data_IF_841719019629
#
_entry.id   IF_841719019629
#
_cell.length_a   1.000
_cell.length_b   1.000
_cell.length_c   1.000
_cell.angle_alpha   90.00
_cell.angle_beta   90.00
_cell.angle_gamma   90.00
#
_symmetry.space_group_name_H-M   'P 1'
#
loop_
_entity.id
_entity.type
_entity.pdbx_description
1 polymer ?
#
# COMPACT_ATOMS: atom_id res chain seq x y z
N UNK A 1 10.39 -19.41 -31.03
CA UNK A 1 10.86 -19.81 -29.65
C UNK A 1 12.85 -19.33 -29.72
N UNK A 2 13.28 -18.71 -29.29
CA UNK A 2 15.19 -18.96 -29.62
C UNK A 2 15.14 -19.63 -28.88
N UNK A 3 16.25 -20.66 -29.45
CA UNK A 3 17.02 -21.65 -28.00
C UNK A 3 18.28 -20.60 -27.57
N UNK A 4 17.88 -20.76 -26.04
CA UNK A 4 19.07 -20.01 -25.25
C UNK A 4 20.24 -20.92 -25.25
N UNK A 5 21.31 -20.88 -25.76
CA UNK A 5 22.53 -21.70 -25.50
C UNK A 5 22.90 -21.49 -24.23
N UNK A 6 22.72 -22.56 -23.35
CA UNK A 6 22.87 -22.60 -21.86
C UNK A 6 25.04 -22.92 -21.93
N UNK A 7 25.53 -21.69 -22.22
CA UNK A 7 26.59 -22.11 -21.86
C UNK A 7 27.27 -21.67 -20.23
N UNK A 8 28.25 -21.60 -19.88
CA UNK A 8 28.61 -21.64 -18.21
C UNK A 8 28.50 -20.50 -17.67
N UNK A 9 28.95 -19.47 -18.25
CA UNK A 9 28.99 -18.07 -18.50
C UNK A 9 27.38 -17.38 -18.14
N UNK A 10 26.59 -17.84 -19.31
CA UNK A 10 25.28 -17.61 -19.20
C UNK A 10 24.45 -18.49 -17.89
N UNK A 11 24.87 -19.21 -17.35
CA UNK A 11 24.04 -20.14 -16.47
C UNK A 11 24.51 -18.93 -15.29
N UNK A 12 25.42 -18.59 -14.95
CA UNK A 12 26.55 -17.92 -13.96
C UNK A 12 25.67 -16.73 -13.75
N UNK A 13 25.45 -15.55 -14.71
CA UNK A 13 25.14 -14.74 -15.04
C UNK A 13 23.21 -14.67 -14.67
N UNK A 14 22.56 -15.62 -15.05
CA UNK A 14 21.20 -15.87 -14.87
C UNK A 14 21.14 -15.85 -13.21
N UNK A 15 21.71 -16.92 -12.66
CA UNK A 15 21.84 -16.95 -11.18
C UNK A 15 22.29 -15.69 -10.72
N UNK A 16 23.06 -14.97 -11.04
CA UNK A 16 23.22 -14.18 -10.23
C UNK A 16 22.31 -13.09 -10.04
N UNK A 17 21.82 -12.85 -11.87
CA UNK A 17 20.62 -11.73 -11.57
C UNK A 17 19.38 -12.02 -10.42
N UNK A 18 18.94 -13.35 -11.03
CA UNK A 18 18.08 -13.65 -10.09
C UNK A 18 18.54 -13.37 -8.65
N UNK A 19 19.37 -13.76 -7.58
CA UNK A 19 20.02 -14.01 -6.53
C UNK A 19 19.81 -12.60 -6.02
N UNK A 20 20.19 -11.54 -6.90
CA UNK A 20 19.84 -10.15 -6.80
C UNK A 20 18.31 -9.62 -6.50
N UNK A 21 17.75 -10.39 -6.87
CA UNK A 21 15.99 -9.85 -7.31
C UNK A 21 15.73 -10.17 -6.10
N UNK A 22 15.84 -11.94 -5.83
CA UNK A 22 15.35 -12.42 -4.47
C UNK A 22 15.93 -11.20 -3.46
N UNK A 23 17.16 -11.16 -3.12
CA UNK A 23 17.96 -10.71 -1.71
C UNK A 23 17.08 -9.04 -2.47
N UNK A 24 16.89 -8.39 -2.97
CA UNK A 24 15.97 -7.06 -3.07
C UNK A 24 15.00 -6.91 -2.43
N UNK A 25 14.22 -7.87 -2.41
CA UNK A 25 13.07 -8.36 -2.19
C UNK A 25 12.62 -8.44 -0.48
N UNK A 26 14.32 -9.05 0.06
CA UNK A 26 13.30 -9.81 1.19
C UNK A 26 14.27 -9.12 2.67
N UNK A 27 16.05 -8.62 1.40
CA UNK A 27 16.94 -8.56 2.82
C UNK A 27 16.85 -6.75 3.50
N UNK A 28 16.60 -6.93 4.64
CA UNK A 28 16.36 -5.79 5.31
C UNK A 28 17.76 -4.31 5.02
N UNK A 29 17.83 -3.95 3.83
CA UNK A 29 18.92 -3.42 3.72
C UNK A 29 18.46 -1.44 4.58
N UNK A 30 19.96 -1.22 4.74
CA UNK A 30 20.46 -0.24 5.32
C UNK A 30 20.53 0.80 3.98
N UNK A 31 20.35 2.48 4.72
CA UNK A 31 21.06 3.49 3.38
C UNK A 31 22.09 3.64 3.10
N UNK A 32 23.04 2.78 3.59
CA UNK A 32 24.38 2.43 3.00
C UNK A 32 24.60 1.30 2.37
N UNK A 33 23.77 0.00 3.05
CA UNK A 33 23.76 -0.97 1.57
C UNK A 33 23.25 -0.24 0.40
N UNK A 34 21.89 -0.07 0.57
CA UNK A 34 21.17 0.63 -0.57
C UNK A 34 22.60 0.92 -1.57
N UNK A 35 23.25 2.09 -1.19
CA UNK A 35 24.19 3.30 -2.17
C UNK A 35 25.02 2.28 -2.59
N UNK A 36 25.51 1.63 -1.99
CA UNK A 36 26.72 0.52 -1.94
C UNK A 36 26.60 -0.55 -3.07
N UNK A 37 25.18 -0.97 -3.28
CA UNK A 37 24.74 -2.01 -4.34
C UNK A 37 24.06 -1.74 -5.04
N UNK A 38 23.76 -0.02 -5.20
CA UNK A 38 22.39 0.39 -5.67
C UNK A 38 22.80 0.06 -7.50
N UNK A 39 23.60 -0.25 -8.00
CA UNK A 39 23.72 -0.94 -9.62
C UNK A 39 23.49 -1.63 -9.18
N UNK A 40 23.45 -3.00 -8.53
CA UNK A 40 22.92 -4.58 -8.71
C UNK A 40 22.04 -4.78 -8.18
N UNK A 41 21.23 -4.15 -7.56
CA UNK A 41 19.63 -4.04 -7.07
C UNK A 41 18.51 -4.03 -8.13
N UNK A 42 17.87 -5.01 -7.69
CA UNK A 42 16.25 -4.60 -8.51
C UNK A 42 15.72 -3.71 -7.76
N UNK A 43 15.63 -2.43 -8.00
CA UNK A 43 14.50 -1.15 -7.47
C UNK A 43 12.49 -1.85 -7.35
N UNK A 44 12.40 -2.37 -8.14
CA UNK A 44 11.24 -2.47 -7.92
C UNK A 44 11.21 -3.81 -6.99
N UNK A 45 11.87 -4.70 -7.22
CA UNK A 45 11.97 -5.69 -5.87
C UNK A 45 12.48 -4.89 -4.27
N UNK A 46 13.04 -4.16 -4.36
CA UNK A 46 13.43 -3.14 -2.92
C UNK A 46 12.74 -2.05 -2.59
N UNK A 47 11.79 -1.70 -3.82
CA UNK A 47 10.65 -0.64 -3.07
C UNK A 47 9.32 -1.07 -2.84
N UNK A 48 9.32 -2.49 -3.66
CA UNK A 48 7.79 -3.15 -2.57
C UNK A 48 8.64 -4.22 -1.46
N UNK A 49 9.97 -4.13 -0.94
CA UNK A 49 10.47 -4.90 0.70
C UNK A 49 9.91 -4.14 1.59
N UNK A 50 9.42 -4.97 2.32
CA UNK A 50 8.33 -4.53 3.54
C UNK A 50 9.38 -4.29 4.62
N UNK A 51 10.95 -5.24 4.68
CA UNK A 51 11.94 -5.11 5.42
C UNK A 51 12.87 -4.20 5.99
N UNK A 52 12.81 -3.06 4.71
CA UNK A 52 13.17 -2.00 4.38
C UNK A 52 12.25 -0.44 5.21
N UNK A 53 12.94 -0.22 6.62
CA UNK A 53 12.20 1.18 7.34
C UNK A 53 12.46 2.39 6.38
N UNK A 54 11.64 2.49 5.27
CA UNK A 54 12.00 4.03 4.45
C UNK A 54 12.10 5.53 5.44
N UNK A 55 13.02 6.06 5.48
CA UNK A 55 12.97 7.58 6.06
C UNK A 55 12.30 8.46 4.96
N UNK A 56 12.33 9.49 4.94
CA UNK A 56 12.31 10.70 4.54
C UNK A 56 13.29 10.96 3.80
N UNK A 57 14.51 11.34 4.26
CA UNK A 57 16.10 11.34 3.59
C UNK A 57 16.66 10.15 2.58
N UNK A 58 15.91 8.56 3.10
CA UNK A 58 16.27 7.60 2.04
C UNK A 58 15.55 7.85 0.68
N UNK A 59 13.73 8.35 1.17
CA UNK A 59 12.89 8.38 0.05
C UNK A 59 13.95 9.86 -0.63
N UNK A 60 14.13 10.61 -0.56
CA UNK A 60 14.95 11.80 -1.21
C UNK A 60 16.09 11.55 -1.87
N UNK A 61 16.89 11.05 -1.88
CA UNK A 61 18.05 9.99 -1.74
C UNK A 61 17.76 9.12 -3.24
N UNK A 62 17.20 8.15 -2.88
CA UNK A 62 16.64 7.22 -3.77
C UNK A 62 15.55 7.64 -4.96
N UNK A 63 14.86 9.00 -4.77
CA UNK A 63 13.56 9.07 -5.38
C UNK A 63 13.23 8.89 -6.84
N UNK A 64 14.48 8.84 -7.36
CA UNK A 64 15.09 8.18 -9.12
C UNK A 64 14.85 7.05 -9.16
N UNK A 65 14.95 5.83 -8.38
CA UNK A 65 15.51 4.98 -8.10
C UNK A 65 13.78 3.87 -7.99
N UNK A 66 13.26 4.47 -7.07
CA UNK A 66 12.43 3.88 -6.26
C UNK A 66 11.54 3.67 -7.31
N UNK A 67 10.89 2.14 -7.24
CA UNK A 67 9.69 1.87 -8.49
C UNK A 67 8.30 2.62 -7.00
N UNK A 68 7.78 3.62 -7.34
CA UNK A 68 6.73 4.11 -6.09
C UNK A 68 5.47 3.70 -6.36
N UNK A 69 5.00 2.41 -7.51
CA UNK A 69 3.81 1.67 -7.44
C UNK A 69 4.34 1.04 -6.34
N UNK A 70 5.25 0.08 -6.56
CA UNK A 70 5.45 -1.07 -5.71
C UNK A 70 5.66 -0.46 -4.14
N UNK A 71 6.41 0.46 -4.28
CA UNK A 71 6.29 1.36 -2.80
C UNK A 71 4.88 1.32 -2.05
N UNK A 72 3.88 2.11 -2.74
CA UNK A 72 2.47 2.62 -2.26
C UNK A 72 1.90 0.81 -2.08
N UNK A 73 2.36 0.30 -2.70
CA UNK A 73 1.27 -1.16 -2.32
C UNK A 73 2.04 -1.88 -0.82
N UNK A 74 3.61 -1.57 -0.63
CA UNK A 74 4.23 -2.49 0.64
C UNK A 74 4.31 -1.72 1.78
N UNK A 75 3.36 -0.35 1.63
CA UNK A 75 2.83 0.66 2.70
C UNK A 75 2.73 0.16 3.82
N UNK A 76 3.38 -0.10 5.33
CA UNK A 76 2.86 -0.58 6.77
C UNK A 76 2.18 0.82 7.61
N UNK A 77 1.17 0.94 8.23
CA UNK A 77 1.08 1.80 9.45
C UNK A 77 1.76 1.71 10.13
N UNK A 78 3.19 0.96 9.92
CA UNK A 78 4.16 1.52 11.58
C UNK A 78 4.88 2.39 10.47
N UNK A 79 4.99 2.58 9.01
CA UNK A 79 6.11 2.70 8.34
C UNK A 79 5.57 4.48 7.41
N UNK A 80 4.24 4.74 7.93
CA UNK A 80 3.51 5.92 7.14
C UNK A 80 3.55 7.04 8.25
N UNK A 81 3.85 7.76 7.97
CA UNK A 81 3.54 9.58 8.70
C UNK A 81 2.94 10.23 7.22
N UNK A 82 2.03 11.37 8.34
CA UNK A 82 1.75 12.37 7.34
C UNK A 82 2.65 13.51 6.42
N UNK A 83 3.77 13.33 7.31
CA UNK A 83 4.96 13.88 6.59
C UNK A 83 5.38 13.44 5.27
N UNK A 84 5.58 12.16 5.41
CA UNK A 84 6.23 11.15 4.48
C UNK A 84 5.17 11.49 3.35
N UNK A 85 3.91 10.95 3.45
CA UNK A 85 2.52 11.31 2.89
C UNK A 85 2.87 12.77 1.63
N UNK A 86 2.67 13.85 2.33
CA UNK A 86 2.51 15.47 2.08
C UNK A 86 3.59 15.64 1.19
N UNK A 87 4.96 15.14 1.54
CA UNK A 87 6.20 15.51 0.86
C UNK A 87 6.64 14.97 -0.25
N UNK A 88 5.70 13.60 -0.50
CA UNK A 88 6.12 13.12 -1.61
C UNK A 88 4.51 12.91 -2.40
N UNK A 89 3.80 14.06 -2.35
CA UNK A 89 3.01 13.36 -2.87
C UNK A 89 1.77 13.25 -4.03
N UNK A 90 2.96 13.43 -4.55
CA UNK A 90 2.87 13.65 -6.40
C UNK A 90 3.60 12.66 -7.02
N UNK A 91 4.50 11.94 -6.21
CA UNK A 91 4.67 10.34 -6.97
C UNK A 91 4.08 9.62 -6.01
N UNK A 92 2.97 9.27 -5.14
CA UNK A 92 2.67 8.40 -4.59
C UNK A 92 1.67 7.51 -5.64
N UNK A 93 1.13 6.20 -5.66
CA UNK A 93 0.31 5.83 -6.62
C UNK A 93 -0.91 5.69 -5.27
N UNK A 94 -2.08 6.65 -5.48
CA UNK A 94 -2.67 6.55 -4.64
C UNK A 94 -4.02 5.78 -4.63
N UNK A 95 -4.02 5.43 -5.47
CA UNK A 95 -5.20 4.06 -6.10
C UNK A 95 -4.61 2.88 -5.24
N UNK A 96 -3.17 2.32 -5.22
CA UNK A 96 -2.95 1.61 -4.15
C UNK A 96 -2.69 2.12 -2.80
N UNK A 97 -2.33 3.57 -2.25
CA UNK A 97 -2.65 3.72 -0.95
C UNK A 97 -3.94 3.11 -0.71
N UNK A 98 -4.64 3.79 -1.18
CA UNK A 98 -6.39 3.64 -0.56
C UNK A 98 -6.95 2.39 -0.47
N UNK A 99 -6.16 1.32 -1.37
CA UNK A 99 -6.05 -0.17 -0.83
C UNK A 99 -5.27 -0.92 0.34
N UNK A 100 -4.31 0.40 0.79
CA UNK A 100 -3.66 -0.32 1.52
C UNK A 100 -4.13 -0.11 2.44
N UNK A 101 -3.43 -1.05 4.29
CA UNK A 101 -3.78 -0.98 5.11
C UNK A 101 -3.48 -0.04 6.28
N UNK A 102 -2.55 1.05 5.10
CA UNK A 102 -1.40 2.28 5.67
C UNK A 102 -2.81 3.28 6.23
N UNK A 103 -3.53 3.30 5.47
CA UNK A 103 -4.63 4.66 6.08
C UNK A 103 -5.09 4.01 7.32
N UNK A 104 -5.08 5.26 8.53
CA UNK A 104 -5.77 5.96 9.11
C UNK A 104 -6.73 7.10 8.89
N UNK A 105 -7.71 7.08 10.04
CA UNK A 105 -8.89 8.41 9.69
C UNK A 105 -8.06 9.74 9.83
N UNK A 106 -7.22 10.25 10.66
CA UNK A 106 -7.03 10.85 10.15
C UNK A 106 -5.76 11.19 8.97
N UNK A 107 -5.05 10.53 8.70
CA UNK A 107 -4.63 10.22 7.11
C UNK A 107 -5.89 10.68 6.14
N UNK A 108 -7.02 9.73 6.16
CA UNK A 108 -7.56 9.77 5.16
C UNK A 108 -8.69 11.56 5.60
N UNK A 109 -8.87 12.18 6.39
CA UNK A 109 -8.56 13.54 6.63
C UNK A 109 -8.16 14.54 6.21
N UNK A 110 -6.73 14.40 6.10
CA UNK A 110 -5.47 15.11 5.53
C UNK A 110 -5.59 14.61 4.22
N UNK A 111 -5.31 13.77 3.89
CA UNK A 111 -5.27 13.36 2.21
C UNK A 111 -6.74 13.17 1.66
N UNK A 112 -8.23 13.70 1.95
CA UNK A 112 -9.00 12.88 1.46
C UNK A 112 -9.33 13.51 -0.01
N UNK A 113 -8.75 14.36 -0.58
CA UNK A 113 -8.40 14.91 -1.95
C UNK A 113 -7.68 13.91 -3.13
N UNK A 114 -6.64 13.53 -2.80
CA UNK A 114 -5.43 12.32 -3.24
C UNK A 114 -6.62 10.79 -3.31
N UNK A 115 -7.35 10.57 -2.36
CA UNK A 115 -8.06 9.35 -2.16
C UNK A 115 -8.70 8.72 -3.22
N UNK A 116 -8.87 7.73 -3.49
CA UNK A 116 -9.67 6.76 -4.36
C UNK A 116 -10.57 6.09 -3.87
N UNK A 117 -11.97 7.02 -3.71
CA UNK A 117 -12.67 6.57 -2.65
C UNK A 117 -13.90 5.18 -3.64
N UNK A 118 -13.29 4.89 -4.66
CA UNK A 118 -14.41 3.66 -4.56
C UNK A 118 -13.06 2.42 -4.64
N UNK A 119 -11.85 2.62 -4.15
CA UNK A 119 -10.65 1.72 -3.97
C UNK A 119 -11.21 1.53 -2.13
N UNK A 120 -10.80 2.57 -1.97
CA UNK A 120 -11.46 3.19 -0.07
C UNK A 120 -12.67 2.36 0.71
N UNK A 121 -13.85 2.30 0.30
CA UNK A 121 -14.65 1.56 0.58
C UNK A 121 -15.07 0.50 0.07
N UNK A 122 -14.10 -0.60 -0.45
CA UNK A 122 -14.08 -1.78 -1.21
C UNK A 122 -12.56 -2.45 -0.18
N UNK A 123 -11.70 -1.50 0.67
CA UNK A 123 -10.80 -1.71 1.01
C UNK A 123 -10.64 -2.72 2.35
N UNK A 124 -9.95 -4.20 2.24
CA UNK A 124 -10.21 -4.91 3.33
C UNK A 124 -9.82 -4.10 4.92
N UNK A 125 -8.95 -3.94 4.77
CA UNK A 125 -8.43 -3.62 6.44
C UNK A 125 -8.75 -2.57 6.61
N UNK A 126 -9.50 -1.39 5.82
CA UNK A 126 -9.89 -0.45 6.60
C UNK A 126 -11.70 -0.02 6.93
N UNK A 127 -12.22 -0.69 5.95
CA UNK A 127 -13.87 -0.89 6.18
C UNK A 127 -13.98 -1.02 7.52
N UNK A 128 -13.75 -2.04 8.35
CA UNK A 128 -14.21 -2.27 9.57
C UNK A 128 -14.54 -1.42 10.08
N UNK A 129 -13.84 -0.51 9.96
CA UNK A 129 -13.67 0.85 11.31
C UNK A 129 -13.46 1.76 10.60
N UNK A 130 -14.34 2.26 9.07
CA UNK A 130 -14.17 3.03 8.86
C UNK A 130 -16.12 3.40 8.80
N UNK A 131 -16.69 1.70 9.08
CA UNK A 131 -18.38 1.44 8.74
C UNK A 131 -19.13 1.99 9.67
N UNK A 132 -19.17 3.51 9.65
CA UNK A 132 -19.72 4.29 11.07
C UNK A 132 -20.55 5.70 9.93
N UNK A 133 -21.86 5.40 10.46
CA UNK A 133 -22.91 6.62 10.08
C UNK A 133 -21.84 7.84 9.97
N UNK A 134 -21.12 8.08 10.85
CA UNK A 134 -20.27 9.57 11.17
C UNK A 134 -19.32 9.53 9.87
N UNK A 135 -18.62 8.10 9.35
CA UNK A 135 -18.08 8.56 8.44
C UNK A 135 -18.49 8.65 7.18
N UNK A 136 -19.65 7.79 6.62
CA UNK A 136 -20.70 8.11 5.56
C UNK A 136 -20.88 9.57 5.48
N UNK A 137 -21.83 10.42 6.78
CA UNK A 137 -22.30 11.60 6.75
C UNK A 137 -20.66 12.58 6.33
N UNK A 138 -19.77 12.51 7.26
CA UNK A 138 -18.71 13.14 6.72
C UNK A 138 -18.51 13.25 5.16
N UNK A 139 -18.08 11.90 4.66
CA UNK A 139 -17.86 12.16 3.58
C UNK A 139 -19.19 11.60 1.49
N UNK A 140 -20.12 11.84 1.97
CA UNK A 140 -21.37 11.11 1.45
C UNK A 140 -21.03 12.12 -0.08
N UNK A 141 -20.39 13.19 -0.17
CA UNK A 141 -20.07 13.78 -1.52
C UNK A 141 -18.79 13.05 -2.03
N UNK A 142 -17.95 12.24 -1.35
CA UNK A 142 -16.77 11.70 -2.27
C UNK A 142 -16.78 10.54 -2.40
N UNK A 143 -18.02 9.64 -1.69
CA UNK A 143 -17.92 8.42 -1.95
C UNK A 143 -19.20 7.88 -3.16
N UNK A 144 -18.26 7.20 -3.91
CA UNK A 144 -19.24 7.23 -5.39
C UNK A 144 -20.51 6.20 -4.99
N UNK A 145 -22.10 6.48 -5.32
CA UNK A 145 -23.13 6.10 -4.81
C UNK A 145 -23.48 4.93 -5.69
N UNK A 146 -23.34 5.10 -6.62
CA UNK A 146 -23.02 4.37 -7.62
C UNK A 146 -22.65 2.61 -6.98
N UNK A 147 -21.63 3.17 -6.77
CA UNK A 147 -20.95 1.59 -5.97
C UNK A 147 -21.31 1.02 -4.45
N UNK A 148 -21.23 2.02 -3.63
CA UNK A 148 -21.04 1.83 -2.60
C UNK A 148 -22.35 0.61 -2.23
N UNK A 149 -23.49 0.59 -2.64
CA UNK A 149 -24.56 -0.33 -1.77
C UNK A 149 -23.61 -2.19 -2.18
N UNK A 150 -22.88 -2.13 -3.88
CA UNK A 150 -22.00 -3.17 -3.85
C UNK A 150 -20.93 -3.25 -2.98
N UNK A 151 -20.14 -2.24 -2.17
CA UNK A 151 -18.81 -1.83 -1.58
C UNK A 151 -19.12 -3.21 -0.25
N UNK A 152 -17.67 -3.47 0.42
CA UNK A 152 -17.26 -4.16 1.40
C UNK A 152 -17.82 -3.28 2.45
N UNK A 153 -17.52 -1.96 2.58
CA UNK A 153 -17.97 -0.85 3.65
C UNK A 153 -19.89 -1.25 3.93
N UNK A 154 -20.61 -0.74 2.51
CA UNK A 154 -21.81 -1.05 3.31
C UNK A 154 -22.20 -2.59 3.72
N UNK A 155 -21.65 -3.73 3.36
CA UNK A 155 -21.36 -5.25 3.50
C UNK A 155 -21.43 -5.08 5.17
N UNK A 156 -20.29 -4.21 5.78
CA UNK A 156 -19.83 -4.21 7.30
C UNK A 156 -21.00 -3.07 7.78
N UNK A 157 -21.19 -2.37 7.57
CA UNK A 157 -22.67 -1.67 8.20
C UNK A 157 -23.66 -2.18 8.37
N UNK A 158 -24.13 -3.41 6.83
CA UNK A 158 -25.30 -4.23 7.39
C UNK A 158 -24.84 -4.93 8.33
N UNK A 159 -23.62 -6.03 8.82
CA UNK A 159 -23.68 -6.43 9.63
C UNK A 159 -23.75 -6.56 11.33
N UNK A 160 -22.87 -5.09 11.07
CA UNK A 160 -23.05 -4.61 12.59
C UNK A 160 -24.38 -3.88 12.69
N UNK A 161 -25.50 -3.94 11.74
CA UNK A 161 -26.67 -3.33 11.73
C UNK A 161 -27.36 -4.45 12.65
N UNK A 162 -26.84 -5.65 11.78
CA UNK A 162 -27.42 -7.03 12.48
C UNK A 162 -27.61 -7.44 13.87
N UNK A 163 -26.25 -7.11 13.88
CA UNK A 163 -25.48 -7.77 15.60
C UNK A 163 -26.29 -6.85 16.03
N UNK A 164 -27.07 -5.59 16.19
CA UNK A 164 -27.53 -4.74 17.14
C UNK A 164 -28.64 -5.10 17.25
N UNK A 165 -29.53 -5.43 15.51
CA UNK A 165 -30.98 -5.88 15.83
C UNK A 165 -31.23 -7.54 16.76
N UNK A 166 -30.27 -8.17 16.26
CA UNK A 166 -29.69 -9.62 17.15
C UNK A 166 -30.17 -9.51 18.40
N UNK A 167 -29.11 -8.23 19.21
CA UNK A 167 -28.58 -8.23 20.65
C UNK A 167 -30.36 -7.46 21.30
N UNK A 168 -30.82 -6.65 20.61
CA UNK A 168 -32.27 -5.74 21.06
C UNK A 168 -33.28 -7.26 21.40
N UNK A 169 -33.58 -8.12 20.26
CA UNK A 169 -34.32 -8.93 20.09
C UNK A 169 -34.17 -10.33 21.47
N UNK A 170 -32.69 -10.20 21.44
CA UNK A 170 -32.42 -10.98 22.74
C UNK A 170 -32.57 -11.00 24.07
N UNK A 171 -32.34 -8.91 24.06
CA UNK A 171 -33.10 -8.64 25.45
C UNK A 171 -34.99 -8.23 25.91
N UNK A 172 -35.39 -8.51 24.97
CA UNK A 172 -36.54 -9.17 24.76
C UNK A 172 -37.79 -10.30 25.46
#
# INVERSE_FOLDING_TARGET
MEKINLCEGVVAQMMDTEAWGNVSGDFPFSEAQLEKYADKLDWKEVSGNTNIFWSVQMLEKFKRRIDWTALSCSLQEENVSAELLEKFKDNWNWEEISDNRCLTPELIDQFADYINWKALINNWSCCEKLATEEFIRKYSDRIPACDFKDSRLWREMVEKKEKEIKKQICLC
#
